data_IF_962956136772
#
_entry.id   IF_962956136772
#
_cell.length_a   1.000
_cell.length_b   1.000
_cell.length_c   1.000
_cell.angle_alpha   90.00
_cell.angle_beta   90.00
_cell.angle_gamma   90.00
#
_symmetry.space_group_name_H-M   'P 1'
#
loop_
_entity.id
_entity.type
_entity.pdbx_description
1 polymer ?
#
# COMPACT_ATOMS: atom_id res chain seq x y z
N UNK A 1 -26.10 50.45 9.33
CA UNK A 1 -24.80 49.91 7.96
C UNK A 1 -23.91 49.86 8.76
N UNK A 2 -23.29 48.35 8.35
CA UNK A 2 -22.40 47.44 7.95
C UNK A 2 -20.90 48.04 9.22
N UNK A 3 -20.55 47.31 10.08
CA UNK A 3 -18.79 46.87 9.69
C UNK A 3 -18.65 45.84 11.23
N UNK A 4 -18.07 44.94 10.87
CA UNK A 4 -17.25 43.47 11.58
C UNK A 4 -15.99 44.72 11.82
N UNK A 5 -15.17 44.07 13.23
CA UNK A 5 -14.06 44.25 13.38
C UNK A 5 -13.59 43.38 14.92
N UNK A 6 -12.48 42.30 14.24
CA UNK A 6 -12.17 41.36 14.95
C UNK A 6 -11.04 41.54 15.91
N UNK A 7 -10.76 41.46 17.22
CA UNK A 7 -9.23 40.82 17.72
C UNK A 7 -9.77 40.42 18.91
N UNK A 8 -9.86 39.33 19.30
CA UNK A 8 -8.34 38.72 20.26
C UNK A 8 -8.34 39.50 21.55
N UNK A 9 -8.62 38.63 22.86
CA UNK A 9 -7.38 38.51 24.00
C UNK A 9 -8.12 37.80 24.70
N UNK A 10 -7.85 36.37 24.99
CA UNK A 10 -7.84 35.59 25.91
C UNK A 10 -8.12 35.93 27.15
N UNK A 11 -9.14 35.71 27.89
CA UNK A 11 -9.30 35.62 29.68
C UNK A 11 -9.24 34.00 30.20
N UNK A 12 -8.20 33.30 30.60
CA UNK A 12 -7.68 32.39 31.39
C UNK A 12 -8.87 32.64 32.93
N UNK A 13 -9.45 31.40 32.70
CA UNK A 13 -9.65 30.84 34.17
C UNK A 13 -9.29 29.36 34.40
N UNK A 14 -9.16 29.13 35.35
CA UNK A 14 -8.53 27.86 35.81
C UNK A 14 -9.71 26.91 36.23
N UNK A 15 -9.54 25.74 36.24
CA UNK A 15 -10.82 25.05 36.75
C UNK A 15 -9.85 23.40 36.94
N UNK A 16 -9.12 22.87 38.28
CA UNK A 16 -9.40 21.97 38.72
C UNK A 16 -8.04 20.88 38.45
N UNK A 17 -7.54 20.42 38.73
CA UNK A 17 -6.19 19.42 39.42
C UNK A 17 -7.35 18.30 40.22
N UNK A 18 -7.46 17.16 39.73
CA UNK A 18 -7.96 16.11 40.69
C UNK A 18 -6.87 15.25 40.98
N UNK A 19 -6.29 15.03 42.00
CA UNK A 19 -5.34 14.39 42.06
C UNK A 19 -6.19 13.20 42.71
N UNK A 20 -5.72 11.34 41.95
CA UNK A 20 -5.79 10.57 42.85
C UNK A 20 -4.52 9.59 43.34
N UNK A 21 -4.99 8.75 44.35
CA UNK A 21 -3.72 7.98 45.17
C UNK A 21 -2.74 7.21 44.35
N UNK A 22 -1.52 7.33 44.69
CA UNK A 22 -0.44 6.09 44.28
C UNK A 22 -1.34 5.02 45.17
N UNK A 23 -1.54 3.75 44.44
CA UNK A 23 -1.41 2.65 45.15
C UNK A 23 -0.88 0.99 44.38
N UNK A 24 0.12 1.17 45.40
CA UNK A 24 1.10 0.19 45.69
C UNK A 24 1.07 -1.33 45.11
N UNK A 25 2.30 -1.97 44.49
CA UNK A 25 2.39 -3.05 44.65
C UNK A 25 1.76 -4.01 43.83
N UNK A 26 1.83 -4.27 42.41
CA UNK A 26 2.15 -5.66 41.97
C UNK A 26 1.17 -6.64 42.49
N UNK A 27 0.51 -7.71 41.38
CA UNK A 27 0.68 -8.72 41.13
C UNK A 27 -0.09 -9.24 39.59
N UNK A 28 0.76 -9.88 38.51
CA UNK A 28 -0.02 -10.22 37.79
C UNK A 28 -1.05 -10.60 37.21
N UNK A 29 -1.30 -9.67 36.18
CA UNK A 29 -1.92 -10.12 34.56
C UNK A 29 -1.35 -9.15 33.60
N UNK A 30 -0.52 -10.11 33.23
CA UNK A 30 0.08 -10.39 31.99
C UNK A 30 -1.24 -9.78 31.11
N UNK A 31 -1.25 -8.77 30.01
CA UNK A 31 -2.41 -8.60 29.38
C UNK A 31 -1.29 -8.92 28.25
N UNK A 32 -1.57 -10.63 27.82
CA UNK A 32 -1.65 -11.30 27.21
C UNK A 32 -1.89 -10.89 25.58
N UNK A 33 -0.80 -9.70 25.14
CA UNK A 33 -1.86 -9.20 23.76
C UNK A 33 -1.86 -10.51 22.83
N UNK A 34 -2.38 -10.71 22.99
CA UNK A 34 -3.39 -11.72 21.59
C UNK A 34 -2.46 -10.69 20.61
N UNK A 35 -1.11 -11.80 20.39
CA UNK A 35 -0.64 -11.27 19.10
C UNK A 35 -1.79 -12.58 18.51
N UNK A 36 -2.68 -12.25 17.27
CA UNK A 36 -3.09 -12.60 16.32
C UNK A 36 -2.33 -14.66 15.88
N UNK A 37 -2.07 -14.89 16.47
CA UNK A 37 -1.21 -16.01 15.76
C UNK A 37 -2.31 -17.19 15.36
N UNK A 38 -2.64 -16.68 14.75
CA UNK A 38 -3.57 -17.68 13.38
C UNK A 38 -2.68 -19.06 13.01
N UNK A 39 -1.84 -19.66 13.79
CA UNK A 39 -1.79 -20.89 13.52
C UNK A 39 -3.13 -21.60 13.45
N UNK A 40 -3.01 -22.29 12.26
CA UNK A 40 -3.93 -23.20 11.35
C UNK A 40 -3.07 -24.49 12.56
N UNK A 41 -4.00 -25.51 12.32
CA UNK A 41 -3.55 -27.17 12.96
C UNK A 41 -2.27 -27.75 11.62
N UNK A 42 -2.24 -26.79 10.52
CA UNK A 42 -0.83 -27.11 10.06
C UNK A 42 0.23 -26.48 10.25
N UNK A 43 0.34 -25.53 10.89
CA UNK A 43 1.68 -24.81 11.35
C UNK A 43 2.14 -24.99 12.53
N UNK A 44 2.52 -25.86 12.71
CA UNK A 44 4.02 -25.94 13.54
C UNK A 44 5.45 -25.70 12.94
N UNK A 45 5.40 -24.87 11.94
CA UNK A 45 6.52 -24.65 11.53
C UNK A 45 6.41 -23.32 10.60
N UNK A 46 6.76 -22.18 11.03
CA UNK A 46 6.51 -21.17 10.00
C UNK A 46 7.62 -21.39 8.69
N UNK A 47 7.24 -21.44 7.67
CA UNK A 47 8.86 -21.46 6.88
C UNK A 47 9.19 -20.06 6.83
N UNK A 48 10.05 -19.17 6.44
CA UNK A 48 11.08 -18.08 6.45
C UNK A 48 10.25 -17.06 5.43
N UNK A 49 9.24 -17.84 4.67
CA UNK A 49 8.69 -16.91 3.68
C UNK A 49 6.98 -17.13 3.45
N UNK A 50 6.59 -17.54 4.71
CA UNK A 50 4.76 -16.96 4.90
C UNK A 50 5.29 -15.69 5.89
N UNK A 51 5.11 -14.76 5.08
CA UNK A 51 4.37 -13.51 5.48
C UNK A 51 2.81 -13.77 6.20
N UNK A 52 3.09 -13.08 7.49
CA UNK A 52 1.73 -13.65 8.45
C UNK A 52 0.71 -12.85 7.81
N UNK A 53 0.47 -13.01 6.42
CA UNK A 53 -0.70 -13.02 5.85
C UNK A 53 -1.86 -14.25 5.69
N UNK A 54 -3.02 -13.90 6.15
CA UNK A 54 -4.06 -15.30 6.06
C UNK A 54 -3.80 -16.27 4.59
N UNK A 55 -3.54 -15.55 3.58
CA UNK A 55 -3.09 -16.37 2.31
C UNK A 55 -1.21 -17.13 2.09
N UNK A 56 -0.56 -16.82 3.28
CA UNK A 56 0.34 -17.73 3.03
C UNK A 56 1.27 -17.70 1.72
N UNK A 57 1.47 -16.39 0.90
CA UNK A 57 1.45 -16.00 -0.52
C UNK A 57 2.18 -14.31 0.07
N UNK A 58 3.91 -14.56 -0.77
CA UNK A 58 4.28 -13.18 -0.66
C UNK A 58 4.49 -12.89 -2.24
N UNK A 59 3.49 -12.70 -3.02
CA UNK A 59 3.01 -12.44 -4.23
C UNK A 59 3.66 -10.68 -4.60
N UNK A 60 2.73 -10.40 -3.67
CA UNK A 60 3.02 -8.63 -3.70
C UNK A 60 4.81 -8.35 -3.84
N UNK A 61 5.41 -9.20 -2.90
CA UNK A 61 6.87 -8.81 -2.75
C UNK A 61 7.47 -9.42 -3.60
N UNK A 62 7.42 -10.47 -4.54
CA UNK A 62 7.80 -11.19 -5.68
C UNK A 62 7.48 -9.48 -6.68
N UNK A 63 6.18 -9.71 -7.29
CA UNK A 63 5.87 -8.38 -8.42
C UNK A 63 6.90 -7.45 -8.19
N UNK A 64 6.62 -6.50 -6.79
CA UNK A 64 7.48 -5.70 -6.61
C UNK A 64 8.99 -5.97 -7.05
N UNK A 65 9.86 -6.95 -7.37
CA UNK A 65 11.09 -7.24 -7.54
C UNK A 65 10.97 -7.48 -9.25
N UNK A 66 9.68 -7.20 -10.07
CA UNK A 66 9.84 -7.68 -11.64
C UNK A 66 9.97 -6.33 -12.16
N UNK A 67 11.40 -6.11 -13.13
CA UNK A 67 11.80 -5.02 -13.49
C UNK A 67 10.12 -4.23 -14.28
N UNK A 68 10.63 -2.81 -14.56
CA UNK A 68 9.27 -2.21 -15.18
C UNK A 68 9.97 -2.42 -16.45
N UNK A 69 8.91 -2.49 -17.70
CA UNK A 69 9.30 -3.23 -19.23
C UNK A 69 8.94 -1.53 -20.14
N UNK A 70 10.35 -1.54 -20.63
CA UNK A 70 9.83 -0.38 -21.07
C UNK A 70 9.59 -0.91 -22.91
N UNK A 71 8.75 0.13 -23.33
CA UNK A 71 8.17 0.42 -24.72
C UNK A 71 8.18 1.69 -25.87
N UNK A 72 8.35 1.39 -26.73
CA UNK A 72 8.44 2.32 -27.82
C UNK A 72 7.68 2.88 -27.85
N UNK A 73 6.11 3.03 -27.80
CA UNK A 73 5.28 3.48 -28.09
C UNK A 73 4.40 3.70 -27.02
N UNK A 74 3.24 4.68 -27.42
CA UNK A 74 2.13 4.94 -26.40
C UNK A 74 1.36 3.89 -25.69
N UNK A 75 1.12 2.88 -26.38
CA UNK A 75 0.36 1.56 -26.15
C UNK A 75 1.28 0.57 -25.77
N UNK A 76 0.77 -0.20 -24.35
CA UNK A 76 1.94 -1.84 -23.97
C UNK A 76 0.29 -2.57 -24.53
N UNK A 77 1.28 -3.69 -24.72
CA UNK A 77 -0.08 -4.65 -24.91
C UNK A 77 0.83 -6.29 -24.40
N UNK A 78 -0.33 -6.61 -23.22
CA UNK A 78 0.23 -7.70 -22.10
C UNK A 78 -0.55 -8.71 -22.53
N UNK A 79 -0.54 -10.21 -22.83
CA UNK A 79 -0.80 -11.42 -22.72
C UNK A 79 -0.55 -12.40 -21.69
N UNK A 80 0.43 -12.01 -21.08
CA UNK A 80 1.02 -12.56 -19.65
C UNK A 80 1.93 -13.94 -20.29
N UNK A 81 2.70 -13.31 -21.65
CA UNK A 81 3.93 -14.26 -21.49
C UNK A 81 3.61 -16.16 -22.13
N UNK A 82 2.02 -16.09 -22.57
CA UNK A 82 2.11 -17.52 -23.14
C UNK A 82 0.77 -17.69 -23.72
N UNK A 83 0.36 -16.81 -24.76
CA UNK A 83 -0.61 -16.37 -25.08
C UNK A 83 -2.09 -17.00 -24.35
N UNK A 84 -2.42 -18.26 -25.02
CA UNK A 84 -3.51 -19.12 -24.13
C UNK A 84 -3.91 -19.04 -23.03
N UNK A 85 -2.40 -19.30 -22.09
CA UNK A 85 -1.68 -19.35 -20.87
C UNK A 85 -1.84 -18.58 -19.68
N UNK A 86 -1.98 -16.83 -20.57
CA UNK A 86 -2.19 -16.59 -19.27
C UNK A 86 -3.18 -15.17 -19.11
N UNK A 87 -3.44 -14.26 -19.67
CA UNK A 87 -4.71 -13.47 -19.09
C UNK A 87 -5.19 -12.68 -20.55
N UNK A 88 -6.14 -12.42 -20.47
CA UNK A 88 -6.85 -11.63 -21.41
C UNK A 88 -6.19 -10.66 -22.44
N UNK A 89 -5.79 -10.08 -23.68
CA UNK A 89 -5.21 -9.51 -24.24
C UNK A 89 -5.34 -8.04 -23.75
N UNK A 90 -4.89 -7.22 -22.83
CA UNK A 90 -4.78 -6.24 -22.58
C UNK A 90 -4.15 -4.91 -22.79
N UNK A 91 -4.51 -3.82 -23.57
CA UNK A 91 -4.22 -2.57 -24.06
C UNK A 91 -3.53 -1.90 -23.19
N UNK A 92 -2.49 -1.60 -22.80
CA UNK A 92 -2.26 -0.84 -21.63
C UNK A 92 -1.81 0.69 -22.04
N UNK A 93 -2.49 2.05 -21.95
CA UNK A 93 -2.07 3.44 -22.43
C UNK A 93 -1.09 3.72 -21.80
N UNK A 94 0.18 3.99 -22.24
CA UNK A 94 1.24 4.44 -21.25
C UNK A 94 1.62 6.11 -21.36
N UNK A 95 0.67 6.98 -22.52
CA UNK A 95 0.03 8.20 -22.76
C UNK A 95 -0.72 8.34 -21.60
N UNK A 96 -0.03 9.17 -20.20
CA UNK A 96 -0.87 9.56 -19.45
C UNK A 96 -0.12 10.99 -19.15
N UNK A 97 -1.53 11.45 -17.97
CA UNK A 97 -1.14 13.20 -17.34
C UNK A 97 0.09 13.19 -17.14
N UNK A 98 0.49 12.04 -16.53
CA UNK A 98 1.93 12.24 -15.85
C UNK A 98 2.62 11.54 -17.35
N UNK A 99 3.32 12.45 -18.01
CA UNK A 99 4.34 11.63 -18.93
C UNK A 99 5.70 10.26 -18.40
N UNK A 100 6.03 9.21 -19.11
CA UNK A 100 6.42 8.49 -18.28
C UNK A 100 6.16 7.97 -16.91
N UNK A 101 5.04 7.82 -16.48
CA UNK A 101 4.64 7.49 -15.75
C UNK A 101 4.09 5.70 -16.07
N UNK A 102 4.34 4.89 -15.04
CA UNK A 102 4.32 3.68 -14.75
C UNK A 102 2.89 3.30 -14.69
N UNK A 103 2.48 2.37 -15.55
CA UNK A 103 1.33 1.51 -16.07
C UNK A 103 1.13 0.26 -15.68
N UNK A 104 0.05 -0.60 -14.98
CA UNK A 104 0.18 -1.80 -14.35
C UNK A 104 -0.71 -2.64 -15.02
N UNK A 105 -0.56 -3.70 -15.96
CA UNK A 105 -1.06 -4.96 -16.06
C UNK A 105 -2.07 -5.08 -15.08
N UNK A 106 -3.53 -5.00 -15.41
CA UNK A 106 -4.51 -5.54 -14.51
C UNK A 106 -4.82 -7.03 -13.61
N UNK A 107 -4.16 -8.04 -14.40
CA UNK A 107 -3.83 -9.22 -14.40
C UNK A 107 -2.59 -9.47 -14.39
N UNK A 108 -1.26 -9.82 -14.11
CA UNK A 108 -0.26 -10.27 -14.21
C UNK A 108 0.85 -8.67 -12.88
N UNK A 109 0.28 -7.79 -13.01
CA UNK A 109 0.77 -6.96 -12.23
C UNK A 109 2.35 -6.31 -12.96
N UNK A 110 2.54 -6.71 -14.08
CA UNK A 110 3.96 -6.25 -14.97
C UNK A 110 3.58 -4.94 -14.83
N UNK A 111 4.57 -4.06 -14.92
CA UNK A 111 4.90 -2.43 -15.00
C UNK A 111 5.40 -2.34 -16.18
N UNK A 112 4.41 -1.26 -17.07
CA UNK A 112 5.32 -0.66 -18.23
C UNK A 112 5.69 0.49 -18.11
N UNK A 113 6.55 1.22 -18.92
CA UNK A 113 6.90 2.45 -19.31
C UNK A 113 6.77 2.96 -20.70
N UNK A 114 6.84 3.96 -21.27
CA UNK A 114 7.16 4.20 -22.35
C UNK A 114 8.84 5.25 -22.18
N UNK A 115 9.42 4.56 -23.34
CA UNK A 115 10.59 5.16 -23.32
C UNK A 115 11.25 6.77 -23.46
N UNK A 116 11.58 6.98 -23.29
CA UNK A 116 12.18 8.61 -23.16
C UNK A 116 12.91 8.96 -24.73
N UNK A 117 11.90 9.66 -25.68
CA UNK A 117 11.95 10.13 -26.64
C UNK A 117 11.53 9.40 -27.51
N UNK A 118 10.36 8.72 -27.49
CA UNK A 118 9.79 7.51 -28.25
C UNK A 118 8.54 8.63 -28.26
N UNK A 119 8.46 9.81 -29.35
CA UNK A 119 6.86 10.10 -29.35
C UNK A 119 6.20 9.24 -30.81
N UNK A 120 5.42 9.12 -30.89
CA UNK A 120 4.52 8.30 -32.00
C UNK A 120 4.26 8.94 -32.81
N UNK A 121 4.93 8.55 -34.13
CA UNK A 121 4.90 8.77 -35.35
C UNK A 121 3.71 8.14 -35.70
N UNK A 122 3.06 9.12 -36.22
CA UNK A 122 1.25 8.58 -36.88
C UNK A 122 1.94 7.45 -38.17
#
# INVERSE_FOLDING_TARGET
MLRRGSQAAQRAVAIAARAHPERSLAAVGARFQQRAGFATIYDVNPTPYEDINRHRSDAEQRIAQVPVVEVEGNIAVCDGGGGALGHPLEYIQLDTVKHHGVQTCNYCGVRYKQKEGSHGHH
#
